data_IF_474547933078
#
_entry.id   IF_474547933078
#
_cell.length_a   1.000
_cell.length_b   1.000
_cell.length_c   1.000
_cell.angle_alpha   90.00
_cell.angle_beta   90.00
_cell.angle_gamma   90.00
#
_symmetry.space_group_name_H-M   'P 1'
#
loop_
_entity.id
_entity.type
_entity.pdbx_description
1 polymer ?
#
# COMPACT_ATOMS: atom_id res chain seq x y z
N UNK A 1 -29.70 5.46 -12.91
CA UNK A 1 -30.05 4.95 -11.38
C UNK A 1 -29.28 4.07 -10.60
N UNK A 2 -28.18 3.33 -11.36
CA UNK A 2 -27.25 3.23 -11.04
C UNK A 2 -25.87 3.63 -10.59
N UNK A 3 -25.72 4.39 -11.36
CA UNK A 3 -24.33 5.47 -11.38
C UNK A 3 -24.61 6.56 -9.95
N UNK A 4 -25.91 6.73 -10.09
CA UNK A 4 -25.76 7.79 -9.25
C UNK A 4 -25.85 7.17 -7.72
N UNK A 5 -26.16 6.15 -7.67
CA UNK A 5 -25.76 4.91 -6.30
C UNK A 5 -24.58 4.97 -5.93
N UNK A 6 -23.59 4.78 -6.84
CA UNK A 6 -22.11 4.26 -6.87
C UNK A 6 -21.78 5.48 -6.18
N UNK A 7 -22.01 6.76 -6.86
CA UNK A 7 -21.36 8.06 -6.49
C UNK A 7 -21.48 8.54 -5.20
N UNK A 8 -22.88 8.21 -5.11
CA UNK A 8 -22.86 8.52 -3.11
C UNK A 8 -22.54 7.88 -2.49
N UNK A 9 -21.98 6.07 -2.47
CA UNK A 9 -21.37 5.87 -1.70
C UNK A 9 -19.59 6.10 -1.81
N UNK A 10 -19.49 6.41 -3.17
CA UNK A 10 -18.02 7.19 -2.87
C UNK A 10 -17.49 7.99 -2.40
N UNK A 11 -18.77 9.07 -2.51
CA UNK A 11 -18.63 10.60 -1.64
C UNK A 11 -18.61 10.06 -0.04
N UNK A 12 -19.67 9.40 0.12
CA UNK A 12 -20.14 9.06 1.78
C UNK A 12 -18.52 8.59 2.08
N UNK A 13 -17.64 7.14 1.38
CA UNK A 13 -16.50 6.78 1.63
C UNK A 13 -15.10 7.92 2.55
N UNK A 14 -15.20 8.75 1.20
CA UNK A 14 -14.46 10.05 1.55
C UNK A 14 -14.50 10.87 2.29
N UNK A 15 -16.23 11.20 2.58
CA UNK A 15 -16.37 11.85 3.56
C UNK A 15 -16.09 11.04 4.79
N UNK A 16 -16.55 9.95 4.86
CA UNK A 16 -15.85 9.12 6.22
C UNK A 16 -14.70 9.22 6.64
N UNK A 17 -13.97 8.85 5.59
CA UNK A 17 -12.29 8.71 5.33
C UNK A 17 -11.88 10.50 5.96
N UNK A 18 -12.71 11.00 5.91
CA UNK A 18 -11.82 12.62 6.24
C UNK A 18 -12.58 13.28 7.22
N UNK A 19 -13.53 12.43 7.62
CA UNK A 19 -13.86 12.76 9.46
C UNK A 19 -13.21 11.35 10.20
N UNK A 20 -13.00 10.76 9.98
CA UNK A 20 -12.08 9.59 10.96
C UNK A 20 -10.59 9.81 10.88
N UNK A 21 -9.97 10.92 9.83
CA UNK A 21 -8.90 10.92 10.11
C UNK A 21 -8.68 12.43 10.80
N UNK A 22 -9.96 13.49 10.43
CA UNK A 22 -9.93 14.82 10.92
C UNK A 22 -9.95 14.72 12.83
N UNK A 23 -11.06 13.54 13.16
CA UNK A 23 -10.93 13.36 14.66
C UNK A 23 -10.30 12.46 15.13
N UNK A 24 -9.15 12.45 14.42
CA UNK A 24 -7.44 11.35 15.13
C UNK A 24 -6.85 12.99 14.85
N UNK A 25 -7.21 14.00 15.07
CA UNK A 25 -6.31 15.24 14.58
C UNK A 25 -5.42 15.40 13.60
N UNK A 26 -5.45 14.47 12.50
CA UNK A 26 -5.00 14.88 11.32
C UNK A 26 -5.09 15.83 10.50
N UNK A 27 -4.40 16.68 10.34
CA UNK A 27 -4.43 18.41 9.37
C UNK A 27 -4.67 17.29 7.87
N UNK A 28 -5.59 18.09 6.97
CA UNK A 28 -5.96 17.75 5.25
C UNK A 28 -4.87 19.15 4.71
N UNK A 29 -4.31 18.16 4.26
CA UNK A 29 -3.54 19.46 3.29
C UNK A 29 -3.34 19.18 1.76
N UNK A 30 -3.19 20.09 0.50
CA UNK A 30 -3.15 19.90 -0.92
C UNK A 30 -1.58 20.11 -1.13
N UNK A 31 -0.82 19.24 -1.72
CA UNK A 31 0.57 19.59 -2.22
C UNK A 31 0.38 19.55 -3.71
N UNK A 32 1.78 19.90 -4.16
CA UNK A 32 1.75 19.75 -5.31
C UNK A 32 1.26 19.07 -6.34
N UNK A 33 0.92 18.84 -7.70
CA UNK A 33 0.64 18.07 -8.64
C UNK A 33 1.65 17.65 -9.53
N UNK A 34 2.28 19.36 -9.99
CA UNK A 34 3.19 19.26 -10.81
C UNK A 34 4.47 19.33 -10.07
N UNK A 35 6.03 18.33 -10.11
CA UNK A 35 6.73 17.71 -9.73
C UNK A 35 8.05 18.10 -10.30
N UNK A 36 8.93 18.77 -9.43
CA UNK A 36 10.42 18.66 -10.12
C UNK A 36 11.47 17.49 -10.07
N UNK A 37 10.37 16.56 -9.03
CA UNK A 37 11.31 15.12 -9.16
C UNK A 37 10.02 14.40 -9.20
N UNK A 38 9.51 13.17 -9.58
CA UNK A 38 8.47 11.84 -9.35
C UNK A 38 9.50 11.04 -8.19
N UNK A 39 8.96 11.42 -6.63
CA UNK A 39 9.86 10.57 -6.12
C UNK A 39 8.41 9.71 -5.28
N UNK A 40 8.76 9.20 -4.04
CA UNK A 40 7.31 8.13 -3.56
C UNK A 40 7.56 6.75 -3.94
N UNK A 41 8.02 5.98 -4.95
CA UNK A 41 7.68 5.18 -5.69
C UNK A 41 8.61 4.70 -6.66
N UNK A 42 8.60 3.33 -7.27
CA UNK A 42 9.19 3.25 -8.41
C UNK A 42 8.34 3.30 -9.81
N UNK A 43 7.35 3.62 -10.41
CA UNK A 43 6.61 4.09 -10.95
C UNK A 43 6.95 5.28 -12.08
N UNK A 44 6.33 4.97 -13.02
CA UNK A 44 7.16 5.31 -14.31
C UNK A 44 5.88 7.19 -14.54
N UNK A 45 6.07 8.18 -14.09
CA UNK A 45 6.14 9.67 -14.63
C UNK A 45 5.41 9.96 -15.71
N UNK A 46 4.30 10.77 -15.87
CA UNK A 46 3.89 11.50 -17.19
C UNK A 46 5.05 12.60 -17.03
N UNK A 47 5.44 13.24 -17.98
CA UNK A 47 6.31 14.29 -18.00
C UNK A 47 5.61 15.29 -18.54
N UNK A 48 5.83 16.66 -18.34
CA UNK A 48 5.68 17.89 -19.09
C UNK A 48 6.31 18.89 -18.71
N UNK A 49 6.09 19.93 -19.85
CA UNK A 49 7.01 21.20 -20.18
C UNK A 49 6.41 22.57 -19.98
N UNK A 50 7.40 22.80 -18.29
CA UNK A 50 6.75 24.53 -18.34
C UNK A 50 7.57 25.41 -19.07
N UNK A 51 6.87 26.14 -19.79
CA UNK A 51 7.17 27.23 -21.13
C UNK A 51 7.83 28.38 -20.00
N UNK A 52 7.71 28.96 -19.32
CA UNK A 52 8.12 29.94 -18.63
C UNK A 52 9.64 30.08 -17.89
N UNK A 53 9.74 28.40 -17.37
CA UNK A 53 11.04 28.19 -16.39
C UNK A 53 11.74 27.04 -17.32
N UNK A 54 11.31 27.19 -18.36
CA UNK A 54 12.22 26.19 -19.66
C UNK A 54 12.78 24.91 -18.84
N UNK A 55 12.03 24.09 -18.66
CA UNK A 55 12.45 22.87 -17.38
C UNK A 55 11.04 22.07 -17.41
N UNK A 56 11.45 20.73 -17.74
CA UNK A 56 10.35 19.41 -17.71
C UNK A 56 10.10 19.51 -16.18
N UNK A 57 8.92 19.24 -15.84
CA UNK A 57 8.00 18.38 -15.01
C UNK A 57 7.42 17.43 -14.62
N UNK A 58 7.34 16.83 -14.04
CA UNK A 58 6.24 15.93 -13.84
C UNK A 58 4.83 15.61 -13.26
N UNK A 59 3.98 15.10 -13.25
CA UNK A 59 2.69 14.73 -12.51
C UNK A 59 3.31 13.61 -11.52
N UNK A 60 3.12 13.82 -10.29
CA UNK A 60 3.29 12.74 -8.85
C UNK A 60 2.59 11.80 -9.15
N UNK A 61 3.65 10.58 -8.80
CA UNK A 61 3.21 9.18 -9.10
C UNK A 61 2.95 9.22 -7.00
N UNK A 62 2.94 10.06 -6.08
CA UNK A 62 2.72 10.05 -4.60
C UNK A 62 2.88 10.99 -4.05
N UNK A 63 2.15 11.21 -2.83
CA UNK A 63 2.20 12.90 -2.54
C UNK A 63 3.33 12.40 -0.80
N UNK A 64 4.27 11.71 -0.88
CA UNK A 64 5.28 11.04 0.27
C UNK A 64 6.01 12.39 0.70
N UNK A 65 7.00 12.60 -0.16
CA UNK A 65 7.82 13.56 -0.06
C UNK A 65 7.81 14.66 0.57
N UNK A 66 6.27 15.35 -0.28
CA UNK A 66 5.95 16.55 0.63
C UNK A 66 4.74 16.46 1.77
N UNK A 67 4.02 15.69 2.18
CA UNK A 67 3.87 15.41 3.38
C UNK A 67 5.01 14.76 4.56
N UNK A 68 5.82 14.32 4.59
CA UNK A 68 6.99 13.88 4.92
C UNK A 68 7.99 15.25 5.67
N UNK A 69 7.88 16.30 4.16
CA UNK A 69 8.41 17.68 4.72
C UNK A 69 7.34 18.65 5.56
N UNK A 70 6.39 18.68 5.70
CA UNK A 70 5.52 18.93 6.51
C UNK A 70 5.55 18.31 7.55
N UNK A 71 5.57 17.25 7.93
CA UNK A 71 5.83 16.33 9.28
C UNK A 71 7.51 17.08 10.03
N UNK A 72 8.56 16.99 9.14
CA UNK A 72 9.93 17.69 9.65
C UNK A 72 9.46 19.30 9.27
N UNK A 73 8.83 20.09 8.71
CA UNK A 73 8.21 21.07 9.52
C UNK A 73 7.38 21.49 10.79
N UNK A 74 6.85 20.62 11.31
CA UNK A 74 6.21 20.54 12.80
C UNK A 74 4.45 20.13 12.54
N UNK A 75 4.16 19.45 11.29
CA UNK A 75 2.78 19.05 11.42
C UNK A 75 2.93 17.65 11.92
N UNK A 76 2.61 16.95 12.81
CA UNK A 76 2.84 15.96 13.39
C UNK A 76 1.91 15.13 12.67
N UNK A 77 0.69 15.39 12.65
CA UNK A 77 -0.42 14.58 11.39
C UNK A 77 -0.77 15.00 10.14
N UNK A 78 -0.39 14.91 9.21
CA UNK A 78 -0.86 15.07 8.29
C UNK A 78 -2.08 13.89 7.09
N UNK A 79 -2.22 14.53 6.43
CA UNK A 79 -2.82 13.60 5.30
C UNK A 79 -3.50 14.23 3.84
N UNK A 80 -3.53 13.22 3.09
CA UNK A 80 -4.03 14.17 1.44
C UNK A 80 -4.73 13.25 0.86
N UNK A 81 -5.99 13.36 0.78
CA UNK A 81 -7.11 12.87 -0.36
C UNK A 81 -6.45 13.65 -1.78
N UNK A 82 -6.14 12.75 -2.67
CA UNK A 82 -5.73 13.77 -4.01
C UNK A 82 -5.49 12.67 -5.10
N UNK A 83 -4.94 12.98 -6.22
CA UNK A 83 -5.08 12.44 -7.49
C UNK A 83 -3.42 12.50 -7.67
N UNK A 84 -3.02 11.12 -7.93
CA UNK A 84 -1.72 10.44 -8.58
C UNK A 84 -1.95 10.10 -9.43
N UNK A 85 -0.56 9.95 -10.52
CA UNK A 85 -0.48 9.96 -11.89
C UNK A 85 0.78 8.98 -11.75
N UNK A 86 0.63 7.55 -12.55
CA UNK A 86 1.65 6.45 -13.43
C UNK A 86 1.30 6.03 -13.85
N UNK A 87 2.47 6.20 -15.42
CA UNK A 87 2.32 6.04 -16.80
C UNK A 87 2.64 4.89 -16.69
N UNK A 88 2.15 3.71 -16.38
CA UNK A 88 1.98 2.22 -16.87
C UNK A 88 0.83 2.02 -17.69
N UNK A 89 0.72 0.23 -17.44
CA UNK A 89 -0.04 -0.61 -18.11
C UNK A 89 -1.99 -0.05 -17.81
N UNK A 90 -2.57 -0.03 -18.06
CA UNK A 90 -4.40 -0.80 -17.37
C UNK A 90 -4.56 -1.55 -17.93
N UNK A 91 -5.08 -1.95 -16.45
CA UNK A 91 -6.18 -3.38 -16.71
C UNK A 91 -7.16 -3.19 -15.39
N UNK A 92 -7.88 -4.37 -14.91
CA UNK A 92 -9.30 -4.10 -13.93
C UNK A 92 -8.46 -3.23 -12.53
N UNK A 93 -7.36 -3.22 -12.32
CA UNK A 93 -6.77 -2.62 -10.55
C UNK A 93 -5.76 -1.85 -11.27
N UNK A 94 -5.09 -1.33 -12.31
CA UNK A 94 -4.61 -0.17 -12.46
C UNK A 94 -5.19 0.34 -13.47
N UNK A 95 -5.61 2.23 -13.26
CA UNK A 95 -5.32 2.61 -13.89
C UNK A 95 -4.07 4.09 -13.82
N UNK A 96 -3.84 4.75 -14.77
CA UNK A 96 -2.80 5.72 -14.80
C UNK A 96 -2.91 6.89 -14.07
N UNK A 97 -4.40 7.28 -13.69
CA UNK A 97 -4.66 8.22 -12.91
C UNK A 97 -6.00 7.90 -11.74
N UNK A 98 -5.22 7.91 -10.53
CA UNK A 98 -6.18 7.27 -9.23
C UNK A 98 -6.54 8.35 -8.26
N UNK A 99 -7.09 8.36 -7.34
CA UNK A 99 -7.17 9.07 -5.86
C UNK A 99 -6.99 7.76 -5.43
N UNK A 100 -5.70 8.85 -4.34
CA UNK A 100 -5.78 7.60 -2.99
C UNK A 100 -5.18 8.49 -2.19
N UNK A 101 -5.23 8.24 -0.89
CA UNK A 101 -4.73 8.93 0.57
C UNK A 101 -3.23 8.61 1.01
N UNK A 102 -2.79 9.42 1.41
CA UNK A 102 -1.41 9.10 1.74
C UNK A 102 -1.63 9.64 3.18
N UNK A 103 -1.08 9.33 4.56
CA UNK A 103 -1.00 9.73 6.15
C UNK A 103 -0.04 9.58 6.55
N UNK A 104 1.06 10.61 7.64
CA UNK A 104 2.15 10.90 7.72
C UNK A 104 2.04 10.87 9.36
N UNK A 105 2.32 10.43 10.82
CA UNK A 105 2.34 10.65 11.80
C UNK A 105 3.45 10.56 11.94
N UNK A 106 4.24 11.63 13.19
CA UNK A 106 5.00 11.28 13.75
C UNK A 106 4.90 10.73 14.79
N UNK A 107 5.73 10.02 16.32
CA UNK A 107 6.36 8.94 17.01
C UNK A 107 5.35 8.00 16.86
N UNK A 108 4.76 7.53 15.71
CA UNK A 108 3.86 6.24 15.65
C UNK A 108 4.60 5.28 14.37
N UNK A 109 4.16 3.65 15.24
CA UNK A 109 4.97 2.64 14.53
C UNK A 109 4.07 1.94 13.22
N UNK A 110 4.62 1.16 12.62
CA UNK A 110 3.83 0.66 11.55
C UNK A 110 2.33 0.14 12.61
N UNK A 111 2.11 -0.64 13.65
CA UNK A 111 1.70 -1.19 14.14
C UNK A 111 0.38 -0.53 14.71
N UNK A 112 0.76 0.57 15.11
CA UNK A 112 -0.19 1.83 15.20
C UNK A 112 -1.09 2.32 14.50
N UNK A 113 -0.49 2.66 12.83
CA UNK A 113 -0.93 2.78 11.51
C UNK A 113 -1.91 1.22 11.14
N UNK A 114 -1.35 -0.11 11.10
CA UNK A 114 -2.70 -0.86 10.93
C UNK A 114 -4.08 -0.80 12.11
N UNK A 115 -3.64 -0.60 13.19
CA UNK A 115 -4.94 -0.45 14.17
C UNK A 115 -5.47 0.62 13.47
N UNK A 116 -5.02 2.17 13.03
CA UNK A 116 -5.83 2.66 12.47
C UNK A 116 -6.44 2.51 11.57
N UNK A 117 -5.47 2.11 10.26
CA UNK A 117 -6.40 1.24 9.06
C UNK A 117 -7.58 0.31 9.36
N UNK A 118 -7.64 -0.48 9.99
CA UNK A 118 -8.40 -1.64 10.45
C UNK A 118 -9.82 -0.96 10.63
N UNK A 119 -9.63 0.25 11.97
CA UNK A 119 -10.29 1.11 12.37
C UNK A 119 -10.98 2.11 11.09
N UNK A 120 -10.41 2.61 10.37
CA UNK A 120 -10.61 3.33 9.09
C UNK A 120 -11.77 2.38 8.48
N UNK A 121 -11.05 1.56 7.73
CA UNK A 121 -12.02 0.66 6.90
C UNK A 121 -12.83 0.15 7.50
N UNK A 122 -12.82 -0.52 8.67
CA UNK A 122 -14.34 -0.64 9.54
C UNK A 122 -15.06 0.12 9.88
N UNK A 123 -14.78 1.34 10.22
CA UNK A 123 -16.44 2.51 9.76
C UNK A 123 -16.82 2.92 8.55
N UNK A 124 -16.08 2.71 8.20
CA UNK A 124 -16.42 3.38 6.86
C UNK A 124 -17.05 2.05 5.73
N UNK A 125 -17.07 0.90 5.98
CA UNK A 125 -18.01 -0.17 5.86
C UNK A 125 -19.55 0.18 6.95
N UNK A 126 -19.52 0.12 7.92
CA UNK A 126 -20.59 0.48 8.74
C UNK A 126 -20.92 1.25 8.79
N UNK A 127 -20.53 3.03 7.84
CA UNK A 127 -21.23 4.05 7.66
C UNK A 127 -22.18 4.09 6.02
N UNK A 128 -21.51 2.96 5.44
CA UNK A 128 -22.42 2.64 4.09
C UNK A 128 -23.32 1.47 4.42
N UNK A 129 -22.78 0.49 5.09
CA UNK A 129 -23.93 -1.06 5.20
C UNK A 129 -24.69 -1.10 6.54
N UNK A 130 -24.08 0.21 7.77
CA UNK A 130 -24.94 -0.45 8.80
C UNK A 130 -24.36 -1.28 9.63
N UNK A 131 -22.92 -1.98 9.21
CA UNK A 131 -22.35 -3.24 9.22
C UNK A 131 -21.11 -3.40 8.69
N UNK A 132 -20.13 -3.91 10.00
CA UNK A 132 -18.58 -4.38 9.37
C UNK A 132 -18.62 -5.30 8.30
N UNK A 133 -19.77 -6.30 8.39
CA UNK A 133 -19.88 -7.37 7.56
C UNK A 133 -20.31 -7.19 6.10
N UNK A 134 -19.59 -7.47 5.38
CA UNK A 134 -19.98 -6.79 3.93
C UNK A 134 -20.29 -8.17 2.70
N UNK A 135 -21.79 -8.16 2.35
CA UNK A 135 -21.90 -9.57 1.30
C UNK A 135 -20.89 -8.89 0.12
N UNK A 136 -20.19 -9.99 -0.30
CA UNK A 136 -19.24 -9.34 -1.86
C UNK A 136 -19.28 -10.83 -2.26
N UNK A 137 -19.60 -10.86 -3.43
CA UNK A 137 -20.17 -11.91 -4.22
C UNK A 137 -20.65 -12.99 -3.37
N UNK A 138 -19.73 -14.41 -3.72
CA UNK A 138 -20.56 -15.38 -2.78
C UNK A 138 -20.31 -15.75 -1.12
N UNK A 139 -19.22 -14.39 -0.99
CA UNK A 139 -18.63 -14.84 0.48
C UNK A 139 -18.75 -13.24 1.22
N UNK A 140 -18.94 -13.36 2.52
CA UNK A 140 -19.33 -12.26 3.88
C UNK A 140 -17.60 -12.20 4.65
N UNK A 141 -17.66 -10.60 4.09
CA UNK A 141 -16.29 -10.08 4.44
C UNK A 141 -16.15 -9.81 5.94
N UNK A 142 -15.66 -9.75 6.51
CA UNK A 142 -15.61 -9.64 8.20
C UNK A 142 -14.44 -8.31 8.23
N UNK A 143 -15.17 -7.04 7.85
CA UNK A 143 -14.08 -5.73 8.30
C UNK A 143 -13.99 -5.36 10.20
N UNK A 144 -14.47 -6.33 10.96
CA UNK A 144 -14.22 -6.33 12.30
C UNK A 144 -13.10 -6.35 12.76
N UNK A 145 -12.11 -5.15 13.47
CA UNK A 145 -10.79 -5.14 13.95
C UNK A 145 -11.05 -6.27 15.23
N UNK A 146 -9.69 -6.27 15.83
CA UNK A 146 -8.61 -6.79 15.34
C UNK A 146 -8.49 -7.46 13.66
N UNK A 147 -7.87 -7.14 12.75
CA UNK A 147 -7.71 -7.97 11.58
C UNK A 147 -6.50 -9.13 11.94
N UNK A 148 -6.55 -10.16 11.63
CA UNK A 148 -5.18 -11.12 11.48
C UNK A 148 -4.01 -10.01 10.64
N UNK A 149 -2.65 -10.43 11.63
CA UNK A 149 -1.48 -10.11 11.24
C UNK A 149 -0.62 -11.41 10.91
N UNK A 150 -0.10 -11.19 9.82
CA UNK A 150 0.19 -12.71 8.64
C UNK A 150 1.79 -12.21 8.78
N UNK A 151 2.44 -13.40 9.08
CA UNK A 151 3.88 -13.11 8.72
C UNK A 151 4.26 -13.61 7.53
N UNK A 152 4.72 -12.63 6.47
CA UNK A 152 5.08 -12.43 5.09
C UNK A 152 6.00 -14.04 5.22
N UNK A 153 6.91 -14.28 5.65
CA UNK A 153 7.90 -15.24 5.91
C UNK A 153 7.31 -16.88 6.09
N UNK A 154 6.67 -16.62 7.05
CA UNK A 154 5.78 -17.88 7.28
C UNK A 154 4.29 -18.34 6.39
N UNK A 155 4.41 -17.31 5.53
CA UNK A 155 3.00 -17.59 4.73
C UNK A 155 3.57 -17.98 3.59
N UNK A 156 5.16 -17.16 3.16
CA UNK A 156 5.74 -17.78 2.17
C UNK A 156 6.24 -19.56 2.47
N UNK A 157 6.74 -19.91 3.34
CA UNK A 157 6.84 -21.32 3.84
C UNK A 157 5.52 -22.03 3.87
N UNK A 158 4.33 -21.84 4.39
CA UNK A 158 3.62 -22.42 4.35
C UNK A 158 2.48 -22.82 2.94
N UNK A 159 2.62 -21.45 2.03
CA UNK A 159 1.85 -21.96 0.77
C UNK A 159 2.84 -22.15 -0.34
N UNK A 160 4.05 -22.84 -0.19
CA UNK A 160 5.11 -22.65 -1.48
C UNK A 160 6.48 -23.48 -1.11
N UNK A 161 6.54 -23.74 0.11
CA UNK A 161 7.91 -23.81 0.84
C UNK A 161 9.04 -23.46 0.75
N UNK A 162 9.05 -22.21 0.63
CA UNK A 162 10.11 -21.59 -0.03
C UNK A 162 10.46 -20.61 1.65
N UNK A 163 11.21 -20.54 1.81
CA UNK A 163 12.00 -19.40 2.64
C UNK A 163 12.86 -18.66 2.29
N UNK A 164 12.49 -17.54 1.46
CA UNK A 164 12.93 -16.57 0.65
C UNK A 164 14.07 -16.08 1.42
N UNK A 165 14.50 -16.44 2.83
CA UNK A 165 15.71 -15.45 4.03
C UNK A 165 16.74 -16.37 3.50
N UNK A 166 16.72 -18.12 3.10
CA UNK A 166 18.08 -18.82 3.04
C UNK A 166 18.29 -19.03 1.66
N UNK A 167 17.46 -17.77 0.96
CA UNK A 167 18.39 -17.20 -0.45
C UNK A 167 19.27 -16.45 -0.51
N UNK A 168 20.34 -16.55 -1.15
CA UNK A 168 21.46 -15.61 -0.69
C UNK A 168 21.13 -14.61 -2.20
N UNK A 169 21.30 -14.73 -3.21
CA UNK A 169 20.88 -14.10 -4.54
C UNK A 169 19.52 -14.75 -5.32
N UNK A 170 19.39 -13.62 -6.25
CA UNK A 170 18.52 -13.86 -7.36
C UNK A 170 18.00 -15.42 -7.79
N UNK A 171 19.12 -15.63 -8.53
CA UNK A 171 19.18 -17.21 -9.38
C UNK A 171 18.82 -18.20 -8.20
N UNK A 172 19.31 -18.88 -6.98
CA UNK A 172 18.75 -19.55 -6.03
C UNK A 172 17.29 -19.61 -5.59
N UNK A 173 16.75 -17.85 -5.21
CA UNK A 173 15.61 -17.79 -5.54
C UNK A 173 14.49 -17.80 -6.75
N UNK A 174 15.30 -17.84 -8.03
CA UNK A 174 14.56 -17.69 -9.02
C UNK A 174 14.67 -19.54 -9.43
N UNK A 175 15.26 -20.44 -9.17
CA UNK A 175 15.45 -21.57 -8.94
C UNK A 175 14.49 -22.08 -8.56
N UNK A 176 14.16 -21.88 -7.01
CA UNK A 176 12.88 -22.79 -6.45
C UNK A 176 11.81 -22.19 -6.63
N UNK A 177 11.44 -20.94 -7.16
CA UNK A 177 10.55 -20.26 -7.59
C UNK A 177 10.00 -21.28 -9.20
N UNK A 178 10.76 -21.52 -10.23
CA UNK A 178 10.51 -22.35 -11.24
C UNK A 178 10.33 -23.96 -10.96
N UNK A 179 11.09 -25.03 -9.85
CA UNK A 179 10.30 -25.97 -9.23
C UNK A 179 9.25 -25.99 -8.68
N UNK A 180 8.71 -24.84 -8.53
CA UNK A 180 7.13 -24.97 -7.49
C UNK A 180 6.39 -24.37 -9.44
N UNK A 181 7.11 -24.15 -10.58
CA UNK A 181 6.16 -23.96 -11.26
C UNK A 181 5.71 -22.27 -11.84
N UNK A 182 6.42 -21.16 -11.16
CA UNK A 182 6.04 -20.04 -11.18
C UNK A 182 7.33 -19.57 -12.38
N UNK A 183 6.19 -18.63 -13.57
CA UNK A 183 7.07 -18.41 -14.29
C UNK A 183 8.24 -17.44 -14.18
N UNK A 184 8.89 -16.90 -14.29
CA UNK A 184 9.91 -15.83 -13.46
C UNK A 184 11.14 -15.36 -14.64
N UNK A 185 10.50 -15.86 -16.08
CA UNK A 185 11.24 -14.93 -17.18
C UNK A 185 11.98 -13.55 -17.17
N UNK A 186 11.17 -12.55 -16.88
CA UNK A 186 10.96 -11.15 -16.95
C UNK A 186 11.30 -10.75 -15.47
N UNK A 187 11.87 -11.22 -14.33
CA UNK A 187 12.29 -10.83 -12.90
C UNK A 187 13.58 -11.25 -13.38
N UNK A 188 14.54 -9.85 -13.30
CA UNK A 188 15.69 -9.76 -12.67
C UNK A 188 16.29 -9.40 -11.46
N UNK A 189 15.33 -8.83 -10.99
CA UNK A 189 16.00 -8.69 -9.27
C UNK A 189 15.72 -9.40 -8.49
N UNK A 190 15.89 -9.54 -6.93
CA UNK A 190 15.41 -10.36 -5.96
C UNK A 190 14.22 -10.00 -5.72
N UNK A 191 14.18 -8.61 -5.12
CA UNK A 191 12.76 -8.01 -4.97
C UNK A 191 11.73 -8.35 -6.15
N UNK A 192 11.95 -8.11 -7.13
CA UNK A 192 10.92 -8.27 -7.92
C UNK A 192 10.85 -9.99 -8.14
N UNK A 193 11.10 -10.83 -7.69
CA UNK A 193 11.02 -12.28 -7.63
C UNK A 193 10.19 -12.63 -6.48
N UNK A 194 10.54 -11.28 -5.11
CA UNK A 194 9.59 -12.00 -3.99
C UNK A 194 8.22 -10.98 -4.29
N UNK A 195 8.53 -9.83 -5.44
CA UNK A 195 6.83 -9.63 -5.43
C UNK A 195 6.29 -10.32 -6.36
N UNK A 196 6.61 -11.13 -7.13
CA UNK A 196 5.87 -12.19 -7.98
C UNK A 196 6.06 -13.50 -6.91
N UNK A 197 6.33 -13.98 -6.40
CA UNK A 197 6.18 -15.31 -5.41
C UNK A 197 4.50 -14.61 -4.65
N UNK A 198 4.75 -13.38 -3.95
CA UNK A 198 3.74 -13.12 -3.21
C UNK A 198 2.39 -12.87 -3.78
N UNK A 199 2.77 -12.29 -5.23
CA UNK A 199 1.37 -12.15 -6.24
C UNK A 199 0.55 -13.57 -6.69
N UNK A 200 1.74 -13.97 -7.13
CA UNK A 200 1.34 -15.56 -7.82
C UNK A 200 0.58 -16.47 -6.89
N UNK A 201 1.20 -16.50 -5.68
CA UNK A 201 1.16 -17.58 -4.49
C UNK A 201 0.23 -17.09 -2.98
N UNK A 202 0.33 -15.91 -2.65
CA UNK A 202 0.10 -15.55 -1.43
C UNK A 202 -1.23 -14.59 -1.25
N UNK A 203 -1.34 -13.60 -2.17
CA UNK A 203 -2.14 -12.80 -2.31
C UNK A 203 -3.62 -13.14 -2.58
N UNK A 204 -3.71 -14.62 -3.49
CA UNK A 204 -5.21 -15.16 -3.97
C UNK A 204 -5.16 -16.08 -2.53
N UNK A 205 -4.62 -16.09 -1.75
CA UNK A 205 -4.98 -16.82 -0.20
C UNK A 205 -5.73 -15.67 0.79
N UNK A 206 -5.18 -14.64 0.30
CA UNK A 206 -5.59 -13.78 1.61
C UNK A 206 -6.97 -13.38 1.47
N UNK A 207 -8.26 -13.33 1.40
CA UNK A 207 -9.44 -13.56 1.08
C UNK A 207 -10.28 -12.83 2.07
N UNK A 208 -10.29 -12.92 3.30
CA UNK A 208 -10.66 -12.08 4.45
C UNK A 208 -9.73 -10.76 4.73
N UNK A 209 -10.35 -9.60 5.49
CA UNK A 209 -9.42 -8.84 5.49
C UNK A 209 -8.34 -9.52 6.38
N UNK A 210 -6.75 -8.61 6.43
CA UNK A 210 -5.94 -9.40 6.70
C UNK A 210 -4.67 -8.50 6.83
N UNK A 211 -3.16 -7.90 7.62
CA UNK A 211 -2.60 -7.36 7.21
C UNK A 211 -1.37 -9.03 6.99
N UNK A 212 -0.50 -8.47 5.67
CA UNK A 212 0.81 -9.44 5.44
C UNK A 212 2.14 -8.29 6.27
N UNK A 213 2.68 -8.99 6.99
CA UNK A 213 3.88 -8.12 7.97
C UNK A 213 5.01 -8.63 7.24
N UNK A 214 6.00 -7.67 8.01
CA UNK A 214 7.44 -7.99 8.31
C UNK A 214 8.29 -8.04 6.70
N UNK A 215 8.30 -7.11 6.15
CA UNK A 215 8.95 -7.29 4.57
C UNK A 215 10.40 -7.59 4.65
N UNK A 216 11.27 -8.25 3.23
CA UNK A 216 12.78 -7.96 3.51
C UNK A 216 12.98 -6.85 2.99
N UNK A 217 14.01 -6.83 3.79
CA UNK A 217 15.15 -5.30 3.38
C UNK A 217 15.16 -5.26 1.91
N UNK A 218 15.46 -5.99 1.36
CA UNK A 218 15.24 -5.69 -0.28
C UNK A 218 14.43 -5.39 -1.43
N UNK A 219 13.11 -5.63 -0.52
CA UNK A 219 11.59 -4.60 -0.80
C UNK A 219 11.40 -3.64 -0.82
N UNK A 220 11.97 -3.27 0.92
CA UNK A 220 11.60 -1.79 1.38
C UNK A 220 12.94 -1.07 2.20
N UNK A 221 13.95 -0.81 1.10
CA UNK A 221 15.48 -0.57 2.06
C UNK A 221 15.09 0.34 2.59
N UNK A 222 14.36 1.48 2.52
CA UNK A 222 13.91 3.01 3.35
C UNK A 222 13.16 2.34 4.92
N UNK A 223 12.67 1.47 4.83
CA UNK A 223 11.63 0.94 6.19
C UNK A 223 12.06 1.05 7.14
N UNK A 224 12.21 0.68 8.19
CA UNK A 224 13.05 0.79 9.53
C UNK A 224 12.80 -0.55 10.06
N UNK A 225 14.10 -1.68 10.06
CA UNK A 225 14.36 -3.19 10.54
C UNK A 225 14.18 -3.15 11.43
N UNK A 226 13.01 -4.57 11.47
CA UNK A 226 12.56 -4.82 12.91
C UNK A 226 13.49 -5.30 13.60
N UNK A 227 13.51 -4.84 15.03
CA UNK A 227 14.21 -5.09 15.99
C UNK A 227 14.60 -7.21 16.43
N UNK A 228 13.22 -8.37 16.08
CA UNK A 228 13.46 -9.38 16.22
C UNK A 228 14.50 -9.60 15.21
N UNK A 229 14.55 -9.21 13.88
CA UNK A 229 14.77 -9.63 12.86
C UNK A 229 15.84 -8.47 12.01
N UNK A 230 16.87 -8.30 11.31
CA UNK A 230 17.29 -6.89 10.91
C UNK A 230 17.30 -7.07 9.48
N UNK A 231 16.97 -8.55 8.35
CA UNK A 231 16.73 -8.66 7.28
C UNK A 231 15.48 -8.29 7.04
N UNK A 232 14.68 -8.27 7.90
CA UNK A 232 13.12 -8.10 7.68
C UNK A 232 13.18 -6.63 8.25
N UNK A 233 11.76 -5.55 7.94
CA UNK A 233 11.40 -3.97 7.59
C UNK A 233 9.79 -3.92 8.63
N UNK A 234 9.70 -2.99 9.47
CA UNK A 234 8.39 -2.60 9.95
C UNK A 234 7.70 -2.14 8.85
N UNK A 235 7.15 -3.26 7.95
CA UNK A 235 6.15 -2.85 7.04
C UNK A 235 5.17 -3.63 6.91
N UNK A 236 3.91 -3.24 6.56
CA UNK A 236 2.78 -3.83 6.18
C UNK A 236 2.05 -3.65 4.90
N UNK A 237 1.33 -4.58 4.68
CA UNK A 237 0.26 -4.13 3.24
C UNK A 237 -0.91 -4.89 4.08
N UNK A 238 -2.36 -4.23 3.55
CA UNK A 238 -3.15 -4.68 3.97
C UNK A 238 -3.95 -5.27 2.60
N UNK A 239 -4.52 -6.40 2.53
CA UNK A 239 -5.74 -7.30 1.88
C UNK A 239 -6.36 -7.83 2.26
N UNK A 240 -7.82 -7.84 0.62
CA UNK A 240 -8.86 -7.99 1.10
C UNK A 240 -9.17 -9.05 -0.54
N UNK A 241 -9.35 -10.11 -0.82
CA UNK A 241 -10.00 -10.81 -1.57
C UNK A 241 -8.88 -10.61 -2.64
N UNK A 242 -7.52 -10.84 -1.86
CA UNK A 242 -6.19 -10.96 -3.18
C UNK A 242 -6.19 -9.80 -3.34
N UNK A 243 -6.38 -8.73 -2.85
CA UNK A 243 -6.34 -7.03 -3.52
C UNK A 243 -5.49 -6.36 -1.93
N UNK A 244 -4.76 -5.80 -2.46
CA UNK A 244 -3.93 -4.60 -1.50
C UNK A 244 -4.93 -3.63 -1.80
N UNK A 245 -5.26 -3.23 -0.33
CA UNK A 245 -5.90 -2.09 -0.26
C UNK A 245 -5.11 -0.42 0.66
N UNK A 246 -4.15 -1.17 1.03
CA UNK A 246 -3.23 -0.19 1.83
C UNK A 246 -2.23 -0.81 1.87
N UNK A 247 -0.45 0.34 2.44
CA UNK A 247 0.65 -0.46 2.24
C UNK A 247 1.22 0.91 3.43
N UNK A 248 1.86 0.14 4.42
CA UNK A 248 2.79 1.52 4.95
C UNK A 248 4.03 0.70 5.95
N UNK A 249 4.58 1.26 6.34
CA UNK A 249 5.96 1.35 7.12
C UNK A 249 6.74 2.31 8.14
N UNK A 250 7.73 1.94 9.29
CA UNK A 250 7.94 2.93 10.03
C UNK A 250 9.43 3.46 9.22
N UNK A 251 9.50 4.56 9.18
CA UNK A 251 10.44 5.29 8.01
C UNK A 251 11.95 5.03 8.95
N UNK A 252 13.10 5.26 8.21
CA UNK A 252 14.38 5.05 9.11
C UNK A 252 14.27 6.30 9.73
N UNK A 253 15.01 6.17 11.05
CA UNK A 253 15.79 6.98 11.87
C UNK A 253 16.85 7.51 11.18
#
# INVERSE_FOLDING_TARGET
>A
VRLVGSEMCIRDRVSTIRRFMEDRGFIEVETPILVPVAAGGMAHPFTTHHNALNRDLYLRIATELHLKRLVVGGLEKVFEIGRVFRNEGIDQQHNPEFTTMESYEAFADYNDVMVMVENLVSQSAIAINQTAKVEFDDSTLDFTPPWPRIDLRTKSIEETGIDFLEHTNSDSLKNAMQAIGINVSQQVSFAGLLDKLISDKIEPTLTQPCFLTDYPVAMSPLAKKTSSNPKMVERFEGFVMGMEICNAFSDLN
#
